data_IF_897885296505
#
_entry.id   IF_897885296505
#
_cell.length_a   1.000
_cell.length_b   1.000
_cell.length_c   1.000
_cell.angle_alpha   90.00
_cell.angle_beta   90.00
_cell.angle_gamma   90.00
#
_symmetry.space_group_name_H-M   'P 1'
#
loop_
_entity.id
_entity.type
_entity.pdbx_description
1 polymer ?
#
# COMPACT_ATOMS: atom_id res chain seq x y z
N UNK A 1 -17.37 -4.60 5.32
CA UNK A 1 -17.25 -3.22 5.63
C UNK A 1 -15.46 -3.41 6.03
N UNK A 2 -14.64 -3.47 5.52
CA UNK A 2 -13.08 -3.37 5.54
C UNK A 2 -12.68 -2.67 6.61
N UNK A 3 -11.99 -3.54 7.43
CA UNK A 3 -12.17 -2.50 9.14
C UNK A 3 -10.39 -1.95 9.07
N UNK A 4 -10.25 -2.00 8.09
CA UNK A 4 -8.64 -1.43 7.31
C UNK A 4 -8.71 0.01 7.11
N UNK A 5 -10.27 0.28 6.53
CA UNK A 5 -10.93 1.51 6.11
C UNK A 5 -11.78 2.43 6.84
N UNK A 6 -11.79 2.30 7.73
CA UNK A 6 -12.70 2.64 8.48
C UNK A 6 -14.31 2.35 8.29
N UNK A 7 -14.48 1.52 7.65
CA UNK A 7 -15.79 1.28 7.02
C UNK A 7 -16.37 2.20 6.15
N UNK A 8 -15.72 2.33 5.08
CA UNK A 8 -15.56 3.16 3.30
C UNK A 8 -15.60 1.75 2.87
N UNK A 9 -16.39 1.87 1.47
CA UNK A 9 -16.04 0.63 0.81
C UNK A 9 -15.18 0.76 -0.17
N UNK A 10 -14.78 2.06 -0.64
CA UNK A 10 -13.28 2.25 -1.58
C UNK A 10 -12.39 2.50 -0.81
N UNK A 11 -11.37 1.67 -1.50
CA UNK A 11 -9.69 2.19 -0.77
C UNK A 11 -9.64 3.81 -0.50
N UNK A 12 -9.70 4.12 0.69
CA UNK A 12 -9.37 5.99 0.53
C UNK A 12 -7.82 6.12 -0.48
N UNK A 13 -7.99 7.73 -0.94
CA UNK A 13 -6.96 7.86 -1.58
C UNK A 13 -6.04 8.59 -0.53
N UNK A 14 -4.47 7.38 -0.91
CA UNK A 14 -3.87 7.70 0.14
C UNK A 14 -1.92 8.78 -0.69
N UNK A 15 -2.71 9.97 -0.59
CA UNK A 15 -1.12 11.47 -1.17
C UNK A 15 -0.02 11.58 -0.22
N UNK A 16 0.68 10.39 -0.30
CA UNK A 16 2.08 9.84 0.90
C UNK A 16 3.33 9.75 0.04
N UNK A 17 4.34 11.08 -0.08
CA UNK A 17 5.56 10.77 -0.77
C UNK A 17 6.25 10.21 0.63
N UNK A 18 6.17 10.83 1.88
CA UNK A 18 6.85 10.31 2.95
C UNK A 18 5.87 9.09 4.31
N UNK A 19 6.25 8.25 4.93
CA UNK A 19 5.46 7.22 5.91
C UNK A 19 6.25 7.46 7.37
N UNK A 20 5.71 8.11 8.10
CA UNK A 20 6.01 7.99 9.38
C UNK A 20 6.21 6.28 10.05
N UNK A 21 7.46 6.33 10.73
CA UNK A 21 7.75 5.36 11.54
C UNK A 21 7.11 5.51 12.78
N UNK A 22 6.79 4.25 13.62
CA UNK A 22 6.14 5.24 15.31
C UNK A 22 7.21 5.50 16.33
N UNK A 23 8.79 4.28 16.11
CA UNK A 23 9.57 4.42 16.77
C UNK A 23 10.82 4.59 16.02
N UNK A 24 12.13 4.46 16.35
CA UNK A 24 13.47 4.02 16.11
C UNK A 24 13.71 2.63 15.56
N UNK A 25 13.44 2.17 16.26
CA UNK A 25 13.63 0.25 15.99
C UNK A 25 12.59 -0.13 14.96
N UNK A 26 11.43 0.50 14.74
CA UNK A 26 10.68 0.66 13.53
C UNK A 26 11.40 0.65 12.17
N UNK A 27 11.94 1.63 12.61
CA UNK A 27 12.40 2.29 11.49
C UNK A 27 14.31 1.41 10.90
N UNK A 28 14.91 1.60 11.54
CA UNK A 28 15.68 0.33 11.69
C UNK A 28 15.38 -1.03 11.23
N UNK A 29 14.43 -1.44 11.60
CA UNK A 29 14.21 -3.22 11.32
C UNK A 29 13.60 -3.19 10.17
N UNK A 30 13.01 -2.17 9.26
CA UNK A 30 11.96 -1.73 8.15
C UNK A 30 10.77 -2.79 7.78
N UNK A 31 10.68 -3.40 9.30
CA UNK A 31 9.30 -4.38 9.02
C UNK A 31 7.98 -3.27 9.06
N UNK A 32 8.02 -2.92 8.16
CA UNK A 32 6.55 -1.91 7.99
C UNK A 32 6.04 -2.39 6.44
N UNK A 33 4.79 -2.33 6.49
CA UNK A 33 4.25 -2.40 5.35
C UNK A 33 4.51 -1.50 4.14
N UNK A 34 4.55 -0.32 4.63
CA UNK A 34 5.15 0.87 3.78
C UNK A 34 5.94 1.53 4.35
N UNK A 35 6.73 2.12 3.33
CA UNK A 35 8.14 3.19 3.19
C UNK A 35 8.38 4.14 3.18
N UNK A 36 7.53 4.12 1.46
CA UNK A 36 7.79 5.61 0.91
C UNK A 36 7.08 5.39 0.00
N UNK A 37 6.48 6.69 -0.56
CA UNK A 37 5.48 6.49 -1.89
C UNK A 37 5.88 6.09 -3.23
N UNK A 38 7.10 6.25 -3.43
CA UNK A 38 7.93 5.78 -4.25
C UNK A 38 7.77 4.12 -4.20
N UNK A 39 7.26 3.62 -2.93
CA UNK A 39 7.82 2.12 -3.32
C UNK A 39 6.41 1.52 -2.93
N UNK A 40 5.16 2.78 -3.18
CA UNK A 40 3.75 1.89 -3.17
C UNK A 40 3.26 2.54 -1.92
N UNK A 41 2.10 2.68 -1.94
CA UNK A 41 0.60 3.63 -0.58
C UNK A 41 -0.20 2.23 -0.70
N UNK A 42 -1.22 2.39 0.57
CA UNK A 42 -2.66 1.75 0.09
C UNK A 42 -2.87 1.96 -1.22
N UNK A 43 -3.21 2.72 -1.60
CA UNK A 43 -3.85 2.87 -3.16
C UNK A 43 -3.54 1.99 -3.96
N UNK A 44 -1.96 2.10 -4.34
CA UNK A 44 -0.99 1.74 -5.36
C UNK A 44 -0.98 -0.20 -5.44
N UNK A 45 -1.25 -0.84 -4.07
CA UNK A 45 -1.07 -2.02 -3.50
C UNK A 45 -2.41 -2.23 -4.01
N UNK A 46 -3.53 -1.67 -3.30
CA UNK A 46 -5.35 -2.15 -3.69
C UNK A 46 -5.28 -2.36 -4.83
N UNK A 47 -4.67 -1.71 -5.75
CA UNK A 47 -4.43 -1.68 -7.08
C UNK A 47 -4.09 -2.85 -7.98
N UNK A 48 -2.67 -3.00 -7.28
CA UNK A 48 -1.53 -4.26 -8.09
C UNK A 48 -2.72 -5.32 -7.59
N UNK A 49 -3.35 -5.56 -6.27
CA UNK A 49 -3.36 -7.11 -5.26
C UNK A 49 -5.05 -7.54 -6.59
N UNK A 50 -6.12 -6.38 -6.66
CA UNK A 50 -6.67 -6.42 -8.06
C UNK A 50 -6.84 -6.67 -8.87
N UNK A 51 -5.78 -6.39 -9.48
CA UNK A 51 -5.33 -7.09 -10.88
C UNK A 51 -4.52 -8.13 -11.23
N UNK A 52 -3.70 -8.64 -9.88
CA UNK A 52 -3.13 -9.67 -10.08
C UNK A 52 -4.26 -10.81 -9.52
N UNK A 53 -5.15 -10.74 -8.83
CA UNK A 53 -6.63 -11.40 -9.19
C UNK A 53 -7.09 -11.57 -9.96
N UNK A 54 -7.63 -10.68 -10.97
CA UNK A 54 -8.20 -10.48 -12.03
C UNK A 54 -7.32 -11.53 -13.05
N UNK A 55 -5.82 -11.50 -13.54
CA UNK A 55 -5.39 -12.06 -14.26
C UNK A 55 -4.91 -12.81 -13.67
N UNK A 56 -5.19 -13.70 -12.71
CA UNK A 56 -4.36 -14.69 -11.78
C UNK A 56 -2.78 -14.71 -11.89
N UNK A 57 -2.58 -13.81 -11.71
CA UNK A 57 -0.92 -13.74 -11.39
C UNK A 57 -0.35 -13.72 -10.36
N UNK A 58 0.78 -14.37 -10.18
CA UNK A 58 1.49 -14.14 -8.81
C UNK A 58 1.93 -12.71 -8.37
N UNK A 59 2.18 -11.76 -9.05
CA UNK A 59 1.95 -10.81 -8.55
C UNK A 59 1.45 -9.36 -10.00
N UNK A 60 1.34 -8.62 -9.61
CA UNK A 60 1.98 -6.70 -9.90
C UNK A 60 2.47 -5.76 -9.70
N UNK A 61 2.75 -5.40 -9.61
CA UNK A 61 3.62 -3.42 -10.40
C UNK A 61 3.32 -2.49 -10.70
N UNK A 62 2.91 -1.78 -10.12
CA UNK A 62 2.29 -0.28 -10.86
C UNK A 62 3.94 0.57 -11.54
N UNK A 63 3.38 1.12 -13.14
CA UNK A 63 4.42 2.42 -13.16
C UNK A 63 3.77 3.52 -13.51
N UNK A 64 4.82 4.30 -13.66
CA UNK A 64 3.68 5.68 -13.88
C UNK A 64 3.23 5.51 -15.67
N UNK A 65 3.80 4.50 -16.51
CA UNK A 65 3.27 4.42 -17.85
C UNK A 65 3.51 3.34 -18.48
#
# INVERSE_FOLDING_TARGET
MSPEHFGVVNTPVYRASTILYRDLATLESGNVPYFYGRRGTPSSRSLEEAITAIEGGVRTVVCSS
#
